data_IF_432162669012
#
_entry.id   IF_432162669012
#
_cell.length_a   1.000
_cell.length_b   1.000
_cell.length_c   1.000
_cell.angle_alpha   90.00
_cell.angle_beta   90.00
_cell.angle_gamma   90.00
#
_symmetry.space_group_name_H-M   'P 1'
#
loop_
_entity.id
_entity.type
_entity.pdbx_description
1 polymer ?
#
# COMPACT_ATOMS: atom_id res chain seq x y z
N UNK A 1 7.08 -5.14 32.00
CA UNK A 1 8.21 -3.95 31.55
C UNK A 1 7.08 -2.96 30.61
N UNK A 2 5.68 -2.86 30.65
CA UNK A 2 5.01 -1.96 29.86
C UNK A 2 5.77 -1.27 28.67
N UNK A 3 6.23 -1.61 27.64
CA UNK A 3 6.13 -0.59 26.20
C UNK A 3 4.61 0.39 26.17
N UNK A 4 5.58 1.44 26.36
CA UNK A 4 4.51 2.92 26.64
C UNK A 4 4.68 3.26 24.79
N UNK A 5 3.66 2.54 23.84
CA UNK A 5 3.71 3.23 22.63
C UNK A 5 3.35 4.82 23.19
N UNK A 6 4.42 5.81 22.27
CA UNK A 6 4.36 6.92 22.72
C UNK A 6 3.21 7.30 21.15
N UNK A 7 2.90 8.35 20.72
CA UNK A 7 2.11 8.75 19.11
C UNK A 7 3.12 9.06 18.43
N UNK A 8 4.19 9.77 18.56
CA UNK A 8 5.17 9.44 18.10
C UNK A 8 5.59 8.39 16.84
N UNK A 9 6.12 7.39 17.89
CA UNK A 9 6.46 5.85 17.53
C UNK A 9 5.57 5.14 16.58
N UNK A 10 3.88 5.83 16.85
CA UNK A 10 2.98 4.99 16.29
C UNK A 10 2.69 5.90 14.70
N UNK A 11 2.96 7.09 14.77
CA UNK A 11 2.62 8.10 13.68
C UNK A 11 4.19 7.38 12.57
N UNK A 12 4.96 7.46 13.04
CA UNK A 12 6.65 7.15 12.12
C UNK A 12 6.00 5.82 12.00
N UNK A 13 5.81 4.39 12.63
CA UNK A 13 5.81 3.42 12.17
C UNK A 13 4.58 3.70 11.17
N UNK A 14 3.44 3.83 11.26
CA UNK A 14 2.11 3.70 10.21
C UNK A 14 3.21 4.81 8.68
N UNK A 15 3.52 5.96 9.29
CA UNK A 15 4.04 6.77 7.46
C UNK A 15 5.19 5.72 6.92
N UNK A 16 6.10 4.97 7.46
CA UNK A 16 6.90 4.08 6.99
C UNK A 16 6.34 2.65 6.18
N UNK A 17 5.55 1.81 6.98
CA UNK A 17 4.23 1.11 6.28
C UNK A 17 3.33 1.37 4.91
N UNK A 18 2.88 2.41 4.88
CA UNK A 18 2.14 3.04 4.20
C UNK A 18 3.62 3.24 2.82
N UNK A 19 2.49 2.73 1.83
CA UNK A 19 3.11 2.28 0.46
C UNK A 19 1.70 2.90 -0.47
N UNK A 20 0.98 3.27 -0.48
CA UNK A 20 0.24 4.53 -1.75
C UNK A 20 -1.06 4.49 -1.08
N UNK A 21 -1.80 5.00 -2.32
CA UNK A 21 -3.04 5.50 -2.43
C UNK A 21 -4.43 4.61 -3.06
N UNK A 22 -5.48 4.05 -2.43
CA UNK A 22 -6.90 3.52 -3.60
C UNK A 22 -6.87 4.59 -4.89
N UNK A 23 -6.82 4.08 -5.61
CA UNK A 23 -7.62 4.81 -6.89
C UNK A 23 -8.77 4.41 -7.63
N UNK A 24 -9.37 3.08 -7.44
CA UNK A 24 -9.85 2.29 -7.86
C UNK A 24 -10.59 1.24 -7.65
N UNK A 25 -12.24 0.86 -7.40
CA UNK A 25 -12.61 -0.65 -6.71
C UNK A 25 -13.87 -0.82 -7.45
N UNK A 26 -13.78 -2.14 -7.81
CA UNK A 26 -14.82 -2.83 -8.68
C UNK A 26 -14.93 -3.82 -8.22
N UNK A 27 -16.33 -3.99 -7.48
CA UNK A 27 -16.47 -5.52 -6.44
C UNK A 27 -15.18 -5.54 -5.48
N UNK A 28 -14.55 -6.55 -5.64
CA UNK A 28 -13.55 -7.18 -4.98
C UNK A 28 -11.83 -6.98 -5.61
N UNK A 29 -11.83 -6.30 -6.70
CA UNK A 29 -11.21 -5.75 -7.33
C UNK A 29 -10.40 -4.33 -7.10
N UNK A 30 -9.33 -4.26 -6.50
CA UNK A 30 -8.84 -2.89 -5.69
C UNK A 30 -7.15 -2.24 -6.76
N UNK A 31 -7.49 -1.02 -7.55
CA UNK A 31 -6.21 -0.64 -7.84
C UNK A 31 -5.53 0.25 -6.78
N UNK A 32 -4.12 -0.03 -6.53
CA UNK A 32 -3.57 1.20 -5.58
C UNK A 32 -2.47 1.50 -6.42
N UNK A 33 -2.06 3.41 -6.57
CA UNK A 33 -1.49 3.73 -6.84
C UNK A 33 0.01 3.79 -5.83
N UNK A 34 0.97 3.13 -6.28
CA UNK A 34 2.28 3.34 -5.23
C UNK A 34 3.05 4.86 -5.42
N UNK A 35 3.03 5.06 -3.87
CA UNK A 35 3.78 6.22 -3.82
C UNK A 35 5.27 6.09 -4.38
N UNK A 36 5.65 7.47 -5.21
CA UNK A 36 7.11 7.69 -6.05
C UNK A 36 8.15 7.37 -5.09
N UNK A 37 8.18 7.83 -3.36
CA UNK A 37 9.75 7.43 -3.03
C UNK A 37 8.93 5.47 -2.17
N UNK A 38 8.15 4.53 -2.63
CA UNK A 38 7.80 3.69 -2.11
C UNK A 38 7.86 2.59 -3.41
N UNK A 39 8.53 2.72 -4.63
CA UNK A 39 8.51 1.68 -5.58
C UNK A 39 9.73 0.64 -5.36
N UNK A 40 10.22 0.66 -4.45
CA UNK A 40 11.18 -0.43 -4.03
C UNK A 40 10.62 -1.70 -3.81
N UNK A 41 11.34 -2.83 -3.85
CA UNK A 41 11.00 -4.18 -3.33
C UNK A 41 11.49 -4.46 -1.98
N UNK A 42 11.83 -3.38 -0.88
CA UNK A 42 12.41 -3.53 -0.05
C UNK A 42 12.41 -2.03 1.26
N UNK A 43 12.01 -2.20 2.04
CA UNK A 43 12.09 -1.40 3.02
C UNK A 43 13.01 -1.45 4.19
N UNK A 44 13.98 -0.75 4.85
CA UNK A 44 15.18 -0.37 5.75
C UNK A 44 14.33 0.17 6.66
N UNK A 45 13.76 -1.23 7.59
CA UNK A 45 13.10 -0.47 8.85
C UNK A 45 14.07 -0.71 10.11
N UNK A 46 14.27 -0.43 11.30
CA UNK A 46 14.77 -0.72 12.69
C UNK A 46 16.26 -1.35 12.36
N UNK A 47 16.99 -1.43 11.83
CA UNK A 47 17.71 -1.77 11.03
C UNK A 47 17.58 -3.36 10.10
N UNK A 48 16.44 -3.62 9.69
CA UNK A 48 16.03 -5.02 9.32
C UNK A 48 15.28 -4.35 7.75
N UNK A 49 15.92 -5.43 6.93
CA UNK A 49 15.64 -5.16 5.47
C UNK A 49 14.35 -6.06 5.48
N UNK A 50 13.26 -5.34 5.41
CA UNK A 50 12.19 -6.00 4.87
C UNK A 50 11.57 -6.02 3.94
N UNK A 51 10.71 -7.00 3.00
CA UNK A 51 10.10 -7.07 2.12
C UNK A 51 9.55 -6.30 1.89
N UNK A 52 9.27 -5.37 0.76
CA UNK A 52 8.23 -4.64 0.22
C UNK A 52 7.27 -5.24 -0.04
N UNK A 53 5.94 -4.31 -1.16
CA UNK A 53 4.87 -4.78 -2.00
C UNK A 53 5.54 -5.70 -3.23
N UNK A 54 4.82 -7.22 -2.81
CA UNK A 54 5.08 -8.18 -4.27
C UNK A 54 4.07 -8.49 -4.40
N UNK A 55 4.08 -9.03 -5.28
CA UNK A 55 3.05 -10.03 -5.84
C UNK A 55 2.87 -11.55 -5.33
N UNK A 56 1.85 -12.10 -4.54
CA UNK A 56 1.39 -12.79 -3.43
C UNK A 56 1.44 -12.38 -2.65
N UNK A 57 1.92 -11.19 -2.22
CA UNK A 57 1.41 -10.23 -0.66
C UNK A 57 0.27 -10.00 -0.24
N UNK A 58 0.32 -9.68 0.87
CA UNK A 58 -0.85 -9.20 1.38
C UNK A 58 -0.55 -7.37 2.12
N UNK A 59 -2.16 -6.78 1.70
CA UNK A 59 -2.15 -5.23 2.52
C UNK A 59 -3.10 -5.11 2.79
N UNK A 60 -2.79 -4.22 4.04
CA UNK A 60 -4.03 -3.71 4.80
C UNK A 60 -4.26 -2.69 3.77
N UNK A 61 -5.74 -2.42 3.68
CA UNK A 61 -6.27 -1.22 2.66
C UNK A 61 -7.34 -0.27 4.75
N UNK A 62 -6.72 0.67 4.76
CA UNK A 62 -7.70 1.32 5.93
C UNK A 62 -8.64 2.33 5.14
N UNK A 63 -10.22 1.94 5.40
CA UNK A 63 -10.86 2.71 4.90
C UNK A 63 -11.95 3.37 6.49
N UNK A 64 -11.24 4.57 6.28
CA UNK A 64 -12.25 4.76 7.88
C UNK A 64 -11.82 4.05 8.93
N UNK A 65 -12.69 3.43 9.76
CA UNK A 65 -12.14 2.66 10.96
C UNK A 65 -12.46 0.45 10.42
N UNK A 66 -12.41 0.87 9.26
CA UNK A 66 -12.37 -0.53 8.25
C UNK A 66 -11.05 -0.58 8.15
N UNK A 67 -10.74 -1.77 8.81
CA UNK A 67 -9.26 -2.41 7.85
C UNK A 67 -9.66 -3.97 6.99
N UNK A 68 -9.31 -3.47 5.69
CA UNK A 68 -9.69 -4.69 4.58
C UNK A 68 -8.52 -5.29 4.40
N UNK A 69 -8.35 -6.61 4.61
CA UNK A 69 -6.96 -7.33 3.82
C UNK A 69 -7.19 -7.79 2.15
N UNK A 70 -6.35 -7.42 1.58
CA UNK A 70 -6.49 -8.08 0.07
C UNK A 70 -5.05 -8.72 0.02
N UNK A 71 -5.01 -9.52 -1.16
CA UNK A 71 -3.76 -10.03 -1.82
C UNK A 71 -3.68 -9.17 -2.92
N UNK A 72 -2.34 -9.22 -3.12
CA UNK A 72 -1.85 -8.24 -4.27
C UNK A 72 -1.94 -9.76 -5.42
N UNK A 73 -2.55 -9.50 -6.47
CA UNK A 73 -2.67 -10.60 -7.63
C UNK A 73 -1.97 -9.99 -9.02
N UNK A 74 -1.57 -9.00 -9.03
CA UNK A 74 -0.41 -8.01 -9.83
C UNK A 74 0.10 -7.08 -9.80
N UNK A 75 0.89 -6.35 -10.60
CA UNK A 75 1.29 -5.20 -10.83
C UNK A 75 1.30 -4.17 -12.16
N UNK A 76 0.92 -3.44 -12.39
CA UNK A 76 1.20 -2.33 -13.72
C UNK A 76 2.09 -0.90 -13.64
N UNK A 77 3.73 -1.51 -14.39
CA UNK A 77 4.10 -0.53 -14.42
C UNK A 77 4.07 0.52 -15.69
N UNK A 78 3.52 1.94 -15.54
CA UNK A 78 3.27 2.99 -16.40
C UNK A 78 4.25 3.99 -16.96
N UNK A 79 4.76 4.33 -17.88
CA UNK A 79 5.87 5.13 -18.05
C UNK A 79 4.75 6.56 -17.52
N UNK A 80 5.31 7.58 -17.42
CA UNK A 80 4.65 8.78 -17.80
C UNK A 80 4.84 9.94 -19.03
N UNK A 81 4.46 9.57 -19.74
CA UNK A 81 4.41 10.17 -21.18
C UNK A 81 3.91 11.18 -21.03
N UNK A 82 4.46 12.47 -20.28
CA UNK A 82 4.31 13.79 -20.37
C UNK A 82 5.34 14.36 -21.32
N UNK A 83 4.61 14.10 -22.66
CA UNK A 83 4.64 15.12 -24.22
C UNK A 83 4.27 16.41 -23.70
N UNK A 84 5.39 17.32 -23.29
CA UNK A 84 5.57 18.54 -23.37
C UNK A 84 6.51 19.65 -22.46
N UNK A 85 7.33 20.00 -22.35
CA UNK A 85 8.22 21.29 -22.03
C UNK A 85 9.14 20.69 -21.27
N UNK A 86 10.12 20.88 -21.55
CA UNK A 86 11.77 21.51 -20.67
C UNK A 86 11.94 21.62 -19.51
N UNK A 87 12.25 20.78 -18.93
CA UNK A 87 13.45 21.07 -18.04
C UNK A 87 13.20 19.80 -17.01
N UNK A 88 14.83 19.33 -16.54
CA UNK A 88 15.66 18.37 -15.57
C UNK A 88 14.27 17.87 -14.59
N UNK A 89 13.54 17.07 -15.12
CA UNK A 89 12.63 16.03 -14.07
C UNK A 89 13.75 14.81 -13.88
N UNK A 90 14.40 14.24 -12.64
CA UNK A 90 14.99 13.51 -12.32
C UNK A 90 14.55 12.36 -12.56
N UNK A 91 14.97 10.82 -12.99
CA UNK A 91 14.10 10.10 -13.80
C UNK A 91 13.46 9.01 -12.54
N UNK A 92 13.66 9.27 -11.67
CA UNK A 92 12.79 8.74 -10.37
C UNK A 92 11.44 9.04 -10.73
N UNK A 93 10.75 10.20 -11.09
CA UNK A 93 9.23 10.60 -11.57
C UNK A 93 8.35 10.07 -12.59
N UNK A 94 9.30 9.42 -13.83
CA UNK A 94 8.88 8.68 -14.95
C UNK A 94 7.71 7.38 -14.71
N UNK A 95 7.89 6.47 -13.53
CA UNK A 95 7.14 5.95 -13.93
C UNK A 95 6.25 5.33 -12.30
N UNK A 96 4.93 5.24 -12.98
CA UNK A 96 4.09 4.75 -11.95
C UNK A 96 3.27 3.37 -11.78
N UNK A 97 3.75 2.42 -10.49
CA UNK A 97 3.43 1.59 -10.20
C UNK A 97 1.94 1.58 -10.00
N UNK A 98 1.14 0.88 -9.98
CA UNK A 98 -0.36 0.37 -9.76
C UNK A 98 -0.61 -0.99 -9.71
N UNK A 99 -0.77 -0.98 -8.49
CA UNK A 99 -1.04 -2.09 -7.89
C UNK A 99 -2.54 -3.27 -8.09
N UNK A 100 -2.57 -4.43 -9.00
CA UNK A 100 -3.93 -4.81 -8.72
C UNK A 100 -3.91 -5.65 -7.50
N UNK A 101 -4.95 -5.58 -6.76
CA UNK A 101 -5.72 -6.39 -5.60
C UNK A 101 -6.74 -6.80 -5.28
N UNK A 102 -7.15 -8.11 -4.75
CA UNK A 102 -8.47 -8.95 -4.93
C UNK A 102 -8.35 -9.03 -3.35
N UNK A 103 -9.77 -8.12 -2.71
CA UNK A 103 -10.16 -8.42 -1.33
C UNK A 103 -10.10 -9.84 -1.35
N UNK A 104 -9.52 -10.22 0.35
CA UNK A 104 -10.02 -11.33 0.68
C UNK A 104 -11.09 -11.39 1.77
N UNK A 105 -11.02 -10.51 2.87
CA UNK A 105 -11.78 -9.87 4.28
C UNK A 105 -11.36 -8.81 4.54
N UNK A 106 -11.37 -8.85 5.57
CA UNK A 106 -11.16 -7.57 7.06
C UNK A 106 -10.89 -8.28 8.03
N UNK A 107 -10.28 -7.21 8.76
CA UNK A 107 -9.76 -7.82 10.29
C UNK A 107 -10.85 -7.04 11.49
N UNK A 108 -11.41 -8.09 12.03
CA UNK A 108 -12.60 -7.57 13.04
C UNK A 108 -11.68 -7.75 14.27
N UNK A 109 -11.23 -6.45 15.21
CA UNK A 109 -10.40 -7.22 16.84
C UNK A 109 -9.28 -7.86 16.53
N UNK A 110 -8.61 -7.21 15.47
CA UNK A 110 -7.31 -7.95 15.02
C UNK A 110 -7.34 -8.97 14.55
N UNK A 111 -8.33 -9.84 14.36
CA UNK A 111 -8.43 -11.07 14.00
C UNK A 111 -9.03 -11.17 12.33
N UNK A 112 -8.32 -11.73 11.44
CA UNK A 112 -8.85 -12.06 10.01
C UNK A 112 -10.09 -12.92 9.61
N UNK A 113 -11.24 -12.09 9.26
CA UNK A 113 -12.25 -12.36 8.68
C UNK A 113 -12.31 -12.83 7.43
N UNK A 114 -12.70 -13.51 6.46
CA UNK A 114 -12.69 -14.08 5.09
C UNK A 114 -14.13 -13.94 4.98
N UNK A 115 -14.16 -12.86 3.99
CA UNK A 115 -15.56 -12.59 3.12
C UNK A 115 -15.84 -10.91 2.62
N UNK A 116 -16.81 -10.23 2.48
CA UNK A 116 -17.12 -9.03 2.68
C UNK A 116 -18.22 -8.70 3.43
N UNK A 117 -17.60 -7.54 4.51
CA UNK A 117 -18.45 -6.94 5.59
C UNK A 117 -19.88 -6.76 4.37
N UNK A 118 -20.67 -6.91 5.10
CA UNK A 118 -22.29 -6.84 4.35
C UNK A 118 -22.47 -5.55 5.40
N UNK A 119 -21.98 -4.46 5.62
CA UNK A 119 -22.68 -3.31 6.30
C UNK A 119 -22.38 -2.26 5.51
N UNK A 120 -22.17 -2.22 4.55
CA UNK A 120 -22.78 -0.96 3.49
C UNK A 120 -23.95 -1.59 2.74
#
# INVERSE_FOLDING_TARGET
>A
MTNSITTESYIEDNSIFRVGSVIEVIGQAVKVRIDTGKNTSSILYKGDIIQNISVGGYVKIKKDFEEIIGKIEGELIKENKDNSQKNYINNKDKVNRILNIKILGYLESGKFERGIKSYL
#
